data_IF_831624012087
#
_entry.id   IF_831624012087
#
_cell.length_a   1.000
_cell.length_b   1.000
_cell.length_c   1.000
_cell.angle_alpha   90.00
_cell.angle_beta   90.00
_cell.angle_gamma   90.00
#
_symmetry.space_group_name_H-M   'P 1'
#
loop_
_entity.id
_entity.type
_entity.pdbx_description
1 polymer ?
#
# COMPACT_ATOMS: atom_id res chain seq x y z
N UNK A 1 -5.59 -5.99 70.74
CA UNK A 1 -6.45 -6.29 69.83
C UNK A 1 -6.02 -5.43 69.01
N UNK A 2 -5.71 -5.88 67.68
CA UNK A 2 -6.08 -4.99 65.72
C UNK A 2 -4.76 -3.87 66.00
N UNK A 3 -3.72 -4.42 65.43
CA UNK A 3 -3.29 -4.13 63.60
C UNK A 3 -2.85 -2.99 63.31
N UNK A 4 -2.05 -2.92 62.88
CA UNK A 4 -1.72 -1.46 61.83
C UNK A 4 -1.96 -2.01 60.51
N UNK A 5 -2.94 -1.42 59.58
CA UNK A 5 -2.75 -1.36 58.29
C UNK A 5 -1.80 -0.98 57.25
N UNK A 6 -0.94 -2.05 56.70
CA UNK A 6 -0.49 -1.90 56.08
C UNK A 6 -0.67 -1.35 54.55
N UNK A 7 -0.02 -0.37 53.74
CA UNK A 7 -0.03 0.56 52.63
C UNK A 7 -0.59 -0.82 51.38
N UNK A 8 -1.95 -0.54 50.72
CA UNK A 8 -1.84 -1.23 49.36
C UNK A 8 -0.81 -0.62 48.04
N UNK A 9 -0.07 -1.70 48.08
CA UNK A 9 0.60 -1.55 46.77
C UNK A 9 -0.17 -1.83 45.34
N UNK A 10 -0.13 -0.40 44.72
CA UNK A 10 -1.03 -0.44 43.65
C UNK A 10 0.11 -0.75 42.50
N UNK A 11 -0.29 -1.52 41.66
CA UNK A 11 0.65 -2.65 40.59
C UNK A 11 0.70 -1.37 39.85
N UNK A 12 1.94 -1.19 39.78
CA UNK A 12 2.47 -0.58 38.27
C UNK A 12 2.10 -1.25 37.20
N UNK A 13 0.92 -0.29 36.23
CA UNK A 13 0.87 0.06 34.82
C UNK A 13 1.87 -0.85 34.26
N UNK A 14 2.34 -2.50 33.74
CA UNK A 14 3.07 -2.65 32.79
C UNK A 14 2.08 -2.18 31.65
N UNK A 15 2.10 -1.54 30.90
CA UNK A 15 2.11 -1.24 29.44
C UNK A 15 2.98 -2.47 28.75
N UNK A 16 2.73 -3.65 28.80
CA UNK A 16 2.57 -4.91 27.95
C UNK A 16 2.67 -3.86 26.68
N UNK A 17 3.65 -3.15 26.16
CA UNK A 17 3.54 -2.82 24.67
C UNK A 17 3.89 -3.84 24.06
N UNK A 18 2.59 -4.34 23.41
CA UNK A 18 1.91 -5.97 22.69
C UNK A 18 3.31 -5.64 21.54
N UNK A 19 3.93 -6.86 21.59
CA UNK A 19 4.81 -6.87 20.54
C UNK A 19 4.20 -7.69 19.15
N UNK A 20 3.38 -6.48 18.88
CA UNK A 20 3.39 -6.59 17.00
C UNK A 20 4.66 -6.94 16.36
N UNK A 21 4.92 -8.01 16.69
CA UNK A 21 6.03 -8.77 15.80
C UNK A 21 5.72 -9.97 15.23
N UNK A 22 4.74 -9.15 14.15
CA UNK A 22 4.51 -8.97 12.81
C UNK A 22 4.39 -7.71 12.16
N UNK A 23 5.62 -6.93 11.75
CA UNK A 23 5.56 -6.38 10.82
C UNK A 23 4.79 -6.96 9.40
N UNK A 24 3.66 -6.69 9.39
CA UNK A 24 2.82 -6.32 8.15
C UNK A 24 3.42 -6.49 7.14
N UNK A 25 4.31 -6.93 6.78
CA UNK A 25 5.08 -7.11 5.37
C UNK A 25 4.01 -7.10 4.15
N UNK A 26 2.71 -5.91 4.29
CA UNK A 26 1.85 -5.89 3.04
C UNK A 26 3.10 -4.73 2.31
N UNK A 27 3.56 -5.81 1.13
CA UNK A 27 4.53 -5.30 0.75
C UNK A 27 3.87 -4.73 -0.78
N UNK A 28 4.79 -3.90 -1.52
CA UNK A 28 4.74 -3.98 -3.23
C UNK A 28 4.13 -4.89 -3.90
N UNK A 29 4.61 -6.57 -3.04
CA UNK A 29 3.75 -7.72 -3.74
C UNK A 29 2.70 -8.10 -3.38
N UNK A 30 2.14 -7.75 -2.03
CA UNK A 30 0.68 -7.69 -1.55
C UNK A 30 -0.11 -6.85 -2.60
N UNK A 31 0.34 -5.39 -2.63
CA UNK A 31 -0.40 -5.00 -3.45
C UNK A 31 -0.42 -5.10 -4.70
N UNK A 32 0.41 -5.39 -5.46
CA UNK A 32 0.49 -5.92 -7.00
C UNK A 32 -0.18 -6.79 -7.26
N UNK A 33 -0.47 -7.96 -6.34
CA UNK A 33 -1.35 -9.07 -6.76
C UNK A 33 -2.98 -9.27 -6.29
N UNK A 34 -3.31 -7.78 -5.40
CA UNK A 34 -4.54 -7.65 -5.22
C UNK A 34 -4.97 -6.18 -5.85
N UNK A 35 -4.19 -5.42 -6.25
CA UNK A 35 -4.45 -4.15 -6.97
C UNK A 35 -4.40 -4.41 -8.44
N UNK A 36 -3.85 -5.42 -9.36
CA UNK A 36 -2.93 -5.03 -10.54
C UNK A 36 -3.71 -6.47 -10.94
N UNK A 37 -3.85 -6.18 -12.98
CA UNK A 37 -3.93 -7.91 -13.53
C UNK A 37 -3.42 -7.57 -14.57
N UNK A 38 -3.12 -8.13 -15.04
CA UNK A 38 -2.40 -8.48 -16.39
C UNK A 38 -3.30 -7.74 -18.07
N UNK A 39 -3.21 -6.94 -18.53
CA UNK A 39 -4.08 -6.45 -19.64
C UNK A 39 -4.55 -7.38 -20.48
N UNK A 40 -5.68 -7.43 -20.35
CA UNK A 40 -6.46 -8.67 -21.22
C UNK A 40 -6.24 -7.84 -22.81
N UNK A 41 -6.10 -6.62 -22.54
CA UNK A 41 -6.03 -6.39 -24.38
C UNK A 41 -4.75 -5.65 -24.22
N UNK A 42 -4.02 -5.63 -25.90
CA UNK A 42 -2.60 -5.43 -25.94
C UNK A 42 -2.21 -3.62 -25.57
N UNK A 43 -3.53 -3.26 -24.98
CA UNK A 43 -3.50 -1.88 -24.90
C UNK A 43 -3.42 -1.25 -23.47
N UNK A 44 -3.49 -2.14 -22.73
CA UNK A 44 -3.71 -1.70 -21.35
C UNK A 44 -2.12 -1.55 -21.14
N UNK A 45 -2.01 -0.64 -20.59
CA UNK A 45 -1.02 0.26 -19.76
C UNK A 45 -1.91 1.54 -18.89
N UNK A 46 -1.17 1.08 -17.75
CA UNK A 46 -1.18 1.99 -16.67
C UNK A 46 -0.51 3.40 -16.46
N UNK A 47 -0.34 4.55 -16.48
CA UNK A 47 0.89 5.77 -16.05
C UNK A 47 1.07 5.01 -14.74
N UNK A 48 2.52 5.45 -14.13
CA UNK A 48 3.37 5.29 -12.96
C UNK A 48 2.61 5.92 -11.63
N UNK A 49 2.31 6.92 -11.90
CA UNK A 49 1.92 7.61 -11.36
C UNK A 49 0.77 7.98 -10.58
N UNK A 50 -0.06 6.76 -11.38
CA UNK A 50 -1.57 6.22 -11.52
C UNK A 50 -1.10 4.78 -10.31
N UNK A 51 -0.48 4.15 -10.49
CA UNK A 51 -0.52 2.95 -9.71
C UNK A 51 0.28 3.54 -8.44
N UNK A 52 1.75 4.23 -8.65
CA UNK A 52 1.65 4.85 -6.96
C UNK A 52 1.13 5.23 -6.35
N UNK A 53 0.20 5.98 -6.64
CA UNK A 53 -1.17 6.87 -6.05
C UNK A 53 -2.16 5.74 -5.31
N UNK A 54 -2.24 4.40 -6.26
CA UNK A 54 -2.99 3.63 -5.81
C UNK A 54 -2.32 2.64 -4.85
N UNK A 55 -0.88 2.49 -4.76
CA UNK A 55 -0.23 2.02 -3.94
C UNK A 55 -0.15 2.59 -2.47
N UNK A 56 0.27 4.18 -2.45
CA UNK A 56 0.11 4.91 -1.71
C UNK A 56 -0.83 4.65 -0.65
N UNK A 57 -2.44 4.80 -1.15
CA UNK A 57 -3.78 4.50 -0.75
C UNK A 57 -3.14 3.56 -0.09
N UNK A 58 -3.55 2.28 -0.94
CA UNK A 58 -2.96 0.98 0.03
C UNK A 58 -2.29 0.70 1.22
N UNK A 59 -1.06 1.68 1.06
CA UNK A 59 -0.49 1.52 2.50
C UNK A 59 -1.05 2.34 3.76
N UNK A 60 -1.52 3.25 3.16
CA UNK A 60 -2.33 3.70 4.15
C UNK A 60 -3.87 3.03 5.19
N UNK A 61 -4.37 2.70 4.16
CA UNK A 61 -5.62 2.01 4.55
C UNK A 61 -4.86 0.28 5.29
N UNK A 62 -3.81 -0.26 4.88
CA UNK A 62 -3.15 -1.14 5.71
C UNK A 62 -2.40 -0.77 7.04
N UNK A 63 -2.49 0.58 7.49
CA UNK A 63 -1.29 0.66 8.33
C UNK A 63 -0.13 1.12 8.40
N UNK A 64 0.47 1.28 7.03
CA UNK A 64 1.98 1.69 6.43
C UNK A 64 1.91 2.97 6.66
N UNK A 65 3.01 3.13 7.15
CA UNK A 65 3.54 4.54 8.25
C UNK A 65 4.20 4.95 6.81
N UNK A 66 3.67 6.73 6.75
CA UNK A 66 4.04 7.06 5.27
C UNK A 66 5.91 7.15 5.06
N UNK A 67 6.62 7.64 5.67
CA UNK A 67 7.96 7.01 6.30
C UNK A 67 8.82 6.18 5.64
N UNK A 68 7.62 4.92 5.72
CA UNK A 68 7.73 4.11 5.10
C UNK A 68 7.53 3.05 4.31
N UNK A 69 6.77 3.92 3.22
CA UNK A 69 6.82 3.70 1.62
C UNK A 69 7.56 4.57 0.84
N UNK A 70 7.96 3.38 -0.11
CA UNK A 70 8.64 4.00 -0.73
C UNK A 70 8.56 5.14 -2.00
N UNK A 71 9.44 5.95 -2.13
CA UNK A 71 9.25 7.04 -3.00
C UNK A 71 9.26 6.26 -4.46
N UNK A 72 8.35 7.04 -5.25
CA UNK A 72 8.01 6.44 -6.83
C UNK A 72 8.64 5.86 -7.75
N UNK A 73 10.40 6.61 -7.91
CA UNK A 73 11.24 6.01 -8.37
C UNK A 73 11.90 4.81 -8.15
N UNK A 74 11.56 4.07 -6.84
CA UNK A 74 12.05 3.23 -6.52
C UNK A 74 11.05 1.85 -6.49
N UNK A 75 9.47 2.77 -6.13
CA UNK A 75 8.07 1.76 -6.96
C UNK A 75 8.47 1.66 -8.04
N UNK A 76 8.54 2.26 -8.98
CA UNK A 76 8.57 1.54 -10.33
C UNK A 76 9.76 1.21 -10.75
N UNK A 77 11.31 0.80 -10.46
CA UNK A 77 12.00 -0.04 -10.50
C UNK A 77 11.85 -1.46 -9.55
N UNK A 78 10.94 -1.76 -8.51
CA UNK A 78 10.39 -2.51 -8.26
C UNK A 78 9.31 -3.56 -9.01
N UNK A 79 8.77 -2.26 -9.23
CA UNK A 79 7.41 -2.69 -10.47
C UNK A 79 7.85 -3.36 -11.64
N UNK A 80 8.72 -2.66 -12.18
CA UNK A 80 9.80 -3.31 -13.47
C UNK A 80 10.05 -4.26 -14.01
N UNK A 81 10.92 -5.06 -12.13
CA UNK A 81 11.37 -6.49 -12.00
C UNK A 81 9.95 -7.21 -12.00
N UNK A 82 8.75 -7.12 -11.58
CA UNK A 82 7.34 -7.87 -11.28
C UNK A 82 6.67 -8.35 -13.12
N UNK A 83 7.22 -7.38 -14.28
CA UNK A 83 6.29 -7.05 -15.01
C UNK A 83 7.29 -7.70 -15.93
N UNK A 84 6.47 -8.73 -16.74
CA UNK A 84 7.14 -9.50 -18.01
C UNK A 84 7.66 -8.79 -18.99
N UNK A 85 6.90 -6.94 -19.16
CA UNK A 85 7.13 -6.29 -20.21
C UNK A 85 7.62 -5.03 -19.56
N UNK A 86 8.52 -4.25 -20.03
CA UNK A 86 9.22 -3.75 -19.63
C UNK A 86 8.62 -2.43 -19.98
N UNK A 87 8.41 -1.18 -19.27
CA UNK A 87 7.79 -0.26 -19.24
C UNK A 87 7.85 0.87 -20.92
N UNK A 88 6.62 1.35 -20.45
CA UNK A 88 7.00 2.28 -22.36
C UNK A 88 6.37 3.84 -21.85
N UNK A 89 7.00 4.87 -22.70
CA UNK A 89 6.80 5.93 -22.36
C UNK A 89 5.67 6.24 -23.42
N UNK A 90 4.10 7.04 -22.93
CA UNK A 90 3.20 6.64 -23.73
C UNK A 90 2.47 8.30 -23.30
N UNK A 91 1.47 8.80 -24.16
CA UNK A 91 1.27 9.88 -24.03
C UNK A 91 -0.25 9.54 -23.75
N UNK A 92 -0.23 10.46 -21.90
CA UNK A 92 -1.42 10.38 -21.41
C UNK A 92 -2.27 11.12 -21.06
N UNK A 93 -3.53 11.39 -20.95
CA UNK A 93 -4.27 12.17 -21.03
C UNK A 93 -4.62 12.37 -19.24
N UNK A 94 -4.37 13.01 -18.48
CA UNK A 94 -4.65 13.08 -17.10
C UNK A 94 -5.19 14.87 -16.81
N UNK A 95 -6.49 14.61 -16.55
CA UNK A 95 -7.35 15.64 -16.93
C UNK A 95 -7.96 16.21 -18.29
N UNK A 96 -7.56 17.39 -17.89
CA UNK A 96 -7.30 17.64 -19.42
C UNK A 96 -5.81 18.62 -20.03
N UNK A 97 -4.89 18.02 -19.07
CA UNK A 97 -3.25 18.03 -19.86
C UNK A 97 -2.77 16.23 -20.41
N UNK A 98 -2.68 16.67 -21.56
CA UNK A 98 -1.95 15.14 -22.08
C UNK A 98 -0.06 15.51 -21.81
N UNK A 99 0.41 14.64 -21.84
CA UNK A 99 1.82 14.45 -21.12
C UNK A 99 1.98 13.16 -21.19
N UNK A 100 3.50 12.80 -21.74
CA UNK A 100 4.15 11.88 -21.89
C UNK A 100 4.46 11.41 -20.45
N UNK A 101 3.83 9.92 -20.24
CA UNK A 101 4.42 9.33 -19.10
C UNK A 101 4.82 8.16 -18.94
N UNK A 102 5.61 7.07 -18.50
CA UNK A 102 6.42 6.04 -18.23
C UNK A 102 5.23 5.28 -17.67
N UNK A 103 4.48 3.86 -18.38
CA UNK A 103 3.80 3.42 -18.07
C UNK A 103 4.03 1.57 -18.08
N UNK A 104 3.04 1.24 -17.13
CA UNK A 104 3.43 -0.13 -16.91
C UNK A 104 2.29 -0.85 -17.58
N UNK A 105 2.53 -1.98 -18.41
CA UNK A 105 1.54 -3.00 -18.84
C UNK A 105 1.02 -3.45 -17.91
N UNK A 106 -0.13 -3.19 -16.93
CA UNK A 106 -0.75 -3.62 -15.49
C UNK A 106 -2.03 -2.79 -15.64
N UNK A 107 -2.95 -3.33 -15.23
CA UNK A 107 -4.60 -2.65 -14.93
C UNK A 107 -4.37 -2.39 -13.28
N UNK A 108 -4.60 -1.02 -13.20
CA UNK A 108 -5.45 -0.98 -11.47
C UNK A 108 -7.02 -1.35 -11.75
N UNK A 109 -7.27 -3.04 -10.73
CA UNK A 109 -8.26 -3.41 -10.40
C UNK A 109 -8.87 -2.70 -9.89
N UNK A 110 -10.34 -2.08 -10.37
CA UNK A 110 -11.35 -0.96 -9.74
C UNK A 110 -11.63 -1.41 -8.14
N UNK A 111 -11.30 -0.91 -7.28
CA UNK A 111 -12.00 -0.68 -5.84
C UNK A 111 -13.12 -1.33 -5.98
N UNK A 112 -13.54 -3.00 -6.38
CA UNK A 112 -14.65 -3.63 -5.78
C UNK A 112 -14.91 -3.12 -4.61
N UNK A 113 -15.92 -2.13 -4.30
CA UNK A 113 -16.49 -1.14 -3.25
C UNK A 113 -16.73 -2.35 -2.11
N UNK A 114 -15.99 -3.01 -1.01
CA UNK A 114 -15.92 -3.34 -0.11
C UNK A 114 -17.17 -2.81 0.76
N UNK A 115 -18.18 -2.45 0.34
CA UNK A 115 -19.69 -1.89 0.78
C UNK A 115 -20.70 -1.39 0.06
N UNK A 116 -21.49 -2.38 -0.04
CA UNK A 116 -23.04 -2.91 0.00
C UNK A 116 -23.49 -3.82 0.39
N UNK A 117 -23.04 -4.72 1.16
CA UNK A 117 -23.84 -5.34 2.04
C UNK A 117 -24.82 -5.03 2.98
N UNK A 118 -26.23 -4.35 2.96
CA UNK A 118 -27.44 -4.43 3.38
C UNK A 118 -27.67 -5.81 3.58
#
# INVERSE_FOLDING_TARGET
MHSPSLPAATPARRRTRAKIDKRVNLTIDSWFKQRTELPKKITGWTPLTILYSDYREFCGLTGVAADQIQDEQAFGADLAKRCDREPRELLCQVGAVKRYEMCWPRYLIPARQLGAFN
#
